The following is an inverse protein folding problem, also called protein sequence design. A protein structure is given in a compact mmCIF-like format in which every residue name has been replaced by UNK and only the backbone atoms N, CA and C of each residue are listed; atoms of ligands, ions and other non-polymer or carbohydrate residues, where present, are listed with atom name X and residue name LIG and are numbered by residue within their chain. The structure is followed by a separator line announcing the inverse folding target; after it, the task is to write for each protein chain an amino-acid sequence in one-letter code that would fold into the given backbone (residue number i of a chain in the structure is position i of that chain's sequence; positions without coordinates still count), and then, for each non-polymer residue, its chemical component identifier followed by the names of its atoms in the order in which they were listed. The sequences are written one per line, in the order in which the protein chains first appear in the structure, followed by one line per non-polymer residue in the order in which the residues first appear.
data_IF_191871256439
#
_entry.id   IF_191871256439
#
_cell.length_a   1.000
_cell.length_b   1.000
_cell.length_c   1.000
_cell.angle_alpha   90.00
_cell.angle_beta   90.00
_cell.angle_gamma   90.00
#
_symmetry.space_group_name_H-M   'P 1'
#
loop_
_entity.id
_entity.type
_entity.pdbx_description
1 polymer ?
#
# COMPACT_ATOMS: atom_id res chain seq x y z
N UNK A 1 15.60 -45.35 -18.35
CA UNK A 1 15.11 -45.34 -16.87
C UNK A 1 15.85 -46.31 -16.03
N UNK A 2 15.65 -47.77 -16.60
CA UNK A 2 16.12 -49.12 -16.52
C UNK A 2 17.85 -49.47 -15.86
N UNK A 3 18.64 -48.42 -16.18
CA UNK A 3 19.64 -49.22 -16.52
C UNK A 3 20.14 -47.68 -14.83
N UNK A 4 19.29 -47.49 -14.02
CA UNK A 4 19.54 -46.73 -12.89
C UNK A 4 19.18 -47.55 -11.45
N UNK A 5 18.32 -48.31 -11.40
CA UNK A 5 17.96 -48.79 -10.44
C UNK A 5 19.35 -49.40 -9.48
N UNK A 6 18.73 -48.80 -7.69
CA UNK A 6 19.98 -49.14 -7.47
C UNK A 6 20.84 -48.33 -7.33
N UNK A 7 20.91 -47.15 -8.43
CA UNK A 7 21.65 -45.86 -7.89
C UNK A 7 21.26 -44.49 -6.99
N UNK A 8 21.82 -44.13 -5.87
CA UNK A 8 21.17 -43.27 -5.42
C UNK A 8 20.82 -41.94 -5.92
N UNK A 9 21.35 -41.74 -7.62
CA UNK A 9 21.25 -40.41 -8.29
C UNK A 9 19.66 -40.43 -9.10
N UNK A 10 18.96 -41.77 -9.03
CA UNK A 10 17.36 -42.40 -9.45
C UNK A 10 16.41 -41.65 -9.49
N UNK A 11 16.37 -41.02 -8.05
CA UNK A 11 15.49 -40.36 -7.40
C UNK A 11 15.67 -38.65 -8.19
N UNK A 12 16.57 -38.39 -8.16
CA UNK A 12 17.21 -36.57 -8.70
C UNK A 12 16.63 -37.10 -10.41
N UNK A 13 17.08 -37.85 -11.32
CA UNK A 13 17.19 -37.93 -12.35
C UNK A 13 15.39 -37.71 -13.09
N UNK A 14 14.93 -38.54 -11.82
CA UNK A 14 12.88 -38.83 -12.39
C UNK A 14 12.39 -37.38 -12.01
N UNK A 15 12.69 -36.87 -11.32
CA UNK A 15 12.54 -35.41 -10.35
C UNK A 15 12.46 -34.49 -12.00
N UNK A 16 14.08 -34.67 -12.18
CA UNK A 16 14.24 -33.64 -13.01
C UNK A 16 13.16 -34.39 -14.55
N UNK A 17 13.03 -35.33 -15.05
CA UNK A 17 12.50 -35.63 -15.84
C UNK A 17 10.50 -35.60 -16.14
N UNK A 18 10.01 -35.77 -14.63
CA UNK A 18 9.04 -35.35 -13.94
C UNK A 18 8.69 -34.23 -14.25
N UNK A 19 9.44 -32.91 -14.12
CA UNK A 19 9.41 -31.60 -13.75
C UNK A 19 9.49 -30.94 -15.35
N UNK A 20 10.42 -31.78 -16.11
CA UNK A 20 10.11 -31.44 -17.58
C UNK A 20 9.15 -31.65 -18.65
N UNK A 21 8.46 -32.74 -17.87
CA UNK A 21 6.76 -33.11 -18.61
C UNK A 21 6.31 -32.46 -18.00
N UNK A 22 5.94 -32.02 -17.06
CA UNK A 22 5.30 -31.12 -16.89
C UNK A 22 5.27 -29.51 -17.09
N UNK A 23 6.42 -28.71 -17.33
CA UNK A 23 6.73 -27.31 -17.99
C UNK A 23 6.83 -28.08 -19.42
N UNK A 24 6.72 -28.97 -19.91
CA UNK A 24 6.65 -29.00 -21.89
C UNK A 24 4.91 -29.05 -22.17
N UNK A 25 3.83 -29.02 -21.12
CA UNK A 25 2.72 -28.56 -21.51
C UNK A 25 1.98 -29.57 -21.73
N UNK A 26 2.62 -30.81 -23.33
CA UNK A 26 1.74 -31.65 -23.66
C UNK A 26 1.40 -33.22 -22.51
N UNK A 27 2.31 -33.11 -21.76
CA UNK A 27 2.11 -34.43 -20.99
C UNK A 27 2.61 -34.37 -19.29
N UNK A 28 1.55 -33.30 -18.70
CA UNK A 28 1.15 -33.05 -17.56
C UNK A 28 0.76 -33.89 -16.54
N UNK A 29 -0.04 -35.04 -17.17
CA UNK A 29 -0.45 -36.05 -16.43
C UNK A 29 0.17 -36.88 -16.40
N UNK A 30 1.27 -37.07 -17.28
CA UNK A 30 2.53 -38.19 -17.14
C UNK A 30 3.79 -38.00 -16.23
N UNK A 31 4.06 -36.36 -16.29
CA UNK A 31 4.91 -35.80 -14.80
C UNK A 31 4.32 -36.08 -13.88
N UNK A 32 2.67 -35.77 -13.93
CA UNK A 32 1.88 -35.66 -12.42
C UNK A 32 2.01 -37.06 -11.27
N UNK A 33 1.94 -37.98 -12.86
CA UNK A 33 2.15 -39.97 -11.79
C UNK A 33 3.26 -40.07 -11.84
N UNK A 34 4.50 -40.10 -12.45
CA UNK A 34 6.17 -39.41 -12.16
C UNK A 34 6.08 -39.28 -10.62
N UNK A 35 6.01 -37.98 -10.42
CA UNK A 35 6.09 -37.11 -8.94
C UNK A 35 5.49 -38.26 -8.42
N UNK A 36 4.02 -38.73 -8.63
CA UNK A 36 3.00 -39.43 -7.62
C UNK A 36 3.90 -40.70 -7.25
N UNK A 37 4.51 -41.68 -8.05
CA UNK A 37 5.32 -42.43 -7.83
C UNK A 37 6.26 -42.39 -6.73
N UNK A 38 7.12 -40.94 -7.33
CA UNK A 38 8.75 -40.95 -6.80
C UNK A 38 8.13 -40.42 -4.90
N UNK A 39 6.89 -39.89 -4.91
CA UNK A 39 6.77 -39.80 -3.74
C UNK A 39 6.73 -40.73 -2.54
N UNK A 40 5.97 -42.03 -3.28
CA UNK A 40 5.66 -43.00 -2.44
C UNK A 40 7.10 -43.89 -2.22
N UNK A 41 8.16 -43.95 -3.15
CA UNK A 41 9.00 -44.68 -2.96
C UNK A 41 10.08 -44.69 -2.23
N UNK A 42 10.29 -45.75 -1.10
CA UNK A 42 10.79 -45.53 -0.28
C UNK A 42 12.36 -45.89 -0.60
N UNK A 43 13.05 -46.45 -1.78
CA UNK A 43 14.23 -46.95 -2.55
C UNK A 43 14.61 -45.48 -2.89
N UNK A 44 14.25 -44.18 -3.52
CA UNK A 44 14.85 -43.03 -3.53
C UNK A 44 15.30 -42.27 -1.90
N UNK A 45 16.32 -40.99 -2.43
CA UNK A 45 16.54 -40.51 -1.21
C UNK A 45 15.17 -39.67 -0.50
N UNK A 46 15.34 -39.84 0.56
CA UNK A 46 14.44 -38.56 1.35
C UNK A 46 14.12 -37.70 0.84
N UNK A 47 15.27 -36.79 0.38
CA UNK A 47 14.93 -35.04 -0.16
C UNK A 47 14.41 -35.52 -1.14
N UNK A 48 14.64 -36.54 -2.27
CA UNK A 48 13.64 -36.19 -3.64
C UNK A 48 12.48 -36.84 -3.26
N UNK A 49 11.75 -37.63 -2.46
CA UNK A 49 10.40 -38.07 -2.08
C UNK A 49 9.59 -36.34 -1.15
N UNK A 50 10.94 -36.01 -0.49
CA UNK A 50 10.01 -34.81 -0.20
C UNK A 50 9.69 -33.93 -1.23
N UNK A 51 10.35 -33.50 -2.16
CA UNK A 51 10.72 -32.44 -3.07
C UNK A 51 9.57 -32.98 -4.05
N UNK A 52 9.47 -34.20 -4.01
CA UNK A 52 8.13 -34.85 -5.35
C UNK A 52 6.94 -34.39 -4.69
N UNK A 53 6.45 -34.47 -3.15
CA UNK A 53 5.82 -34.13 -2.37
C UNK A 53 5.29 -32.64 -2.35
N UNK A 54 6.18 -31.87 -2.50
CA UNK A 54 6.51 -30.67 -2.36
C UNK A 54 6.07 -30.10 -3.82
N UNK A 55 6.03 -30.78 -4.99
CA UNK A 55 5.99 -30.68 -6.12
C UNK A 55 3.95 -30.62 -6.58
N UNK A 56 4.05 -31.59 -5.93
CA UNK A 56 2.10 -31.90 -5.65
C UNK A 56 1.27 -31.23 -5.29
N UNK A 57 2.13 -30.84 -3.93
CA UNK A 57 1.37 -29.82 -3.46
C UNK A 57 1.26 -28.28 -3.77
N UNK A 58 2.13 -27.93 -4.15
CA UNK A 58 2.25 -26.83 -5.44
C UNK A 58 1.49 -27.03 -6.63
N UNK A 59 1.10 -28.41 -7.08
CA UNK A 59 0.08 -28.79 -8.48
C UNK A 59 -1.24 -28.42 -7.42
N UNK A 60 -1.56 -29.03 -6.41
CA UNK A 60 -2.55 -28.54 -5.81
C UNK A 60 -3.32 -27.65 -5.54
N UNK A 61 -2.21 -26.67 -4.98
CA UNK A 61 -2.45 -25.18 -4.87
C UNK A 61 -2.98 -24.65 -5.97
N UNK A 62 -2.40 -24.96 -7.63
CA UNK A 62 -2.84 -24.23 -8.79
C UNK A 62 -4.04 -24.80 -9.02
N UNK A 63 -4.29 -25.93 -8.53
CA UNK A 63 -5.82 -26.53 -9.23
C UNK A 63 -6.75 -26.48 -8.09
N UNK A 64 -6.56 -25.95 -7.12
CA UNK A 64 -7.58 -25.69 -6.06
C UNK A 64 -8.16 -26.66 -5.19
N UNK A 65 -7.15 -27.58 -5.32
CA UNK A 65 -7.12 -29.28 -4.62
C UNK A 65 -6.69 -29.29 -2.99
N UNK A 66 -7.61 -29.07 -2.23
CA UNK A 66 -7.69 -28.76 -1.41
C UNK A 66 -7.08 -30.39 -0.34
N UNK A 67 -7.87 -31.52 -0.87
CA UNK A 67 -7.80 -32.66 -0.40
C UNK A 67 -6.31 -32.67 -0.87
N UNK A 68 -5.78 -32.90 -2.03
CA UNK A 68 -4.16 -33.19 -2.18
C UNK A 68 -3.29 -32.40 -1.61
N UNK A 69 -3.97 -31.22 -1.29
CA UNK A 69 -2.51 -30.12 -0.81
C UNK A 69 -2.47 -30.41 0.36
N UNK A 70 -3.40 -30.93 1.56
CA UNK A 70 -3.71 -31.13 2.74
C UNK A 70 -3.01 -32.64 2.76
N UNK A 71 -3.36 -33.71 2.26
CA UNK A 71 -2.82 -34.67 2.10
C UNK A 71 -0.96 -34.72 2.07
N UNK A 72 -0.30 -33.61 0.83
CA UNK A 72 0.96 -33.85 0.86
C UNK A 72 2.16 -33.01 1.99
N UNK A 73 0.76 -31.77 2.46
CA UNK A 73 1.38 -30.93 3.69
C UNK A 73 1.73 -31.99 4.94
N UNK A 74 0.73 -32.95 5.30
CA UNK A 74 0.58 -33.86 5.85
C UNK A 74 1.91 -34.67 5.92
N UNK A 75 2.28 -35.17 4.58
CA UNK A 75 3.31 -36.29 4.77
C UNK A 75 4.60 -35.59 4.88
N UNK A 76 4.80 -34.34 4.37
CA UNK A 76 6.05 -33.28 4.90
C UNK A 76 6.07 -32.58 5.95
N UNK A 77 4.84 -32.68 6.72
CA UNK A 77 5.11 -32.67 8.20
C UNK A 77 5.59 -33.64 8.49
N UNK A 78 5.15 -35.27 8.17
CA UNK A 78 5.94 -36.08 9.09
C UNK A 78 6.73 -36.72 8.82
N UNK A 79 7.90 -36.20 7.91
CA UNK A 79 8.73 -36.40 7.55
C UNK A 79 10.13 -35.29 8.23
N UNK A 80 10.59 -35.65 8.85
CA UNK A 80 11.68 -34.77 9.81
C UNK A 80 12.51 -33.87 9.03
N UNK A 81 12.84 -34.97 7.28
CA UNK A 81 13.90 -34.16 6.60
C UNK A 81 13.44 -33.08 5.59
N UNK A 82 11.75 -33.01 6.20
CA UNK A 82 11.32 -32.21 4.60
C UNK A 82 11.11 -31.07 5.35
N UNK A 83 11.44 -30.01 6.29
CA UNK A 83 10.99 -29.04 6.93
C UNK A 83 11.12 -28.04 6.25
N UNK A 84 12.29 -28.07 5.67
CA UNK A 84 12.32 -26.93 4.46
C UNK A 84 11.26 -26.61 3.39
N UNK A 85 10.65 -28.57 2.66
CA UNK A 85 9.94 -28.00 1.73
C UNK A 85 8.63 -27.70 2.87
N UNK A 86 8.03 -27.95 3.99
CA UNK A 86 7.02 -27.46 4.36
C UNK A 86 6.86 -26.24 5.12
N UNK A 87 7.57 -25.77 4.89
CA UNK A 87 7.53 -24.07 5.86
C UNK A 87 7.42 -23.42 4.19
N UNK A 88 8.64 -23.60 2.77
CA UNK A 88 7.87 -23.16 1.83
C UNK A 88 7.12 -23.56 0.96
N UNK A 89 6.28 -24.86 1.23
CA UNK A 89 4.98 -25.00 0.62
C UNK A 89 3.69 -24.08 1.60
N UNK A 90 3.82 -23.47 2.97
CA UNK A 90 3.11 -22.85 3.51
C UNK A 90 3.41 -21.19 3.17
N UNK A 91 4.36 -20.51 2.92
CA UNK A 91 4.23 -19.65 2.77
C UNK A 91 3.62 -19.21 1.23
N UNK A 92 4.21 -20.47 0.43
CA UNK A 92 3.47 -20.04 -1.09
C UNK A 92 2.03 -20.28 -1.18
N UNK A 93 1.27 -21.36 -0.37
CA UNK A 93 -0.01 -21.11 0.07
C UNK A 93 -0.68 -20.13 0.81
N UNK A 94 0.09 -19.10 1.86
CA UNK A 94 -0.53 -17.96 2.32
C UNK A 94 -0.28 -16.79 0.96
N UNK A 95 0.95 -16.47 0.84
CA UNK A 95 1.21 -15.95 -0.92
C UNK A 95 -0.21 -15.86 -1.82
N UNK A 96 -0.72 -17.21 -1.93
CA UNK A 96 -1.82 -17.30 -2.95
C UNK A 96 -2.68 -16.70 -2.47
N UNK A 97 -3.39 -16.87 -1.33
CA UNK A 97 -4.23 -16.36 -0.63
C UNK A 97 -3.96 -14.92 -0.71
N UNK A 98 -3.04 -14.04 -0.12
CA UNK A 98 -3.04 -13.03 -0.21
C UNK A 98 -2.88 -12.49 -1.35
N UNK A 99 -2.44 -12.83 -2.46
CA UNK A 99 -2.24 -12.66 -4.25
C UNK A 99 -4.30 -12.49 -4.45
N UNK A 100 -5.42 -13.72 -3.93
CA UNK A 100 -6.28 -14.11 -4.20
C UNK A 100 -7.18 -12.80 -3.36
N UNK A 101 -6.75 -12.26 -2.65
CA UNK A 101 -7.59 -11.20 -1.73
C UNK A 101 -7.17 -10.10 -2.23
N UNK A 102 -6.10 -9.58 -2.77
CA UNK A 102 -5.38 -8.10 -3.00
C UNK A 102 -6.23 -8.03 -4.43
N UNK A 103 -6.21 -8.98 -5.13
CA UNK A 103 -7.02 -9.17 -6.41
C UNK A 103 -8.56 -8.67 -6.56
N UNK A 104 -9.32 -9.16 -5.23
CA UNK A 104 -10.56 -8.80 -4.69
C UNK A 104 -11.10 -7.48 -4.41
N UNK A 105 -10.01 -6.76 -3.86
CA UNK A 105 -10.17 -5.60 -2.77
C UNK A 105 -10.46 -4.42 -3.82
N UNK A 106 -10.37 -4.36 -5.40
CA UNK A 106 -10.90 -3.26 -5.95
C UNK A 106 -12.16 -3.54 -6.26
N UNK A 107 -12.90 -4.70 -6.24
CA UNK A 107 -14.26 -5.01 -6.66
C UNK A 107 -15.39 -4.77 -5.05
N UNK A 108 -14.09 -5.13 -4.28
CA UNK A 108 -14.83 -5.11 -2.78
C UNK A 108 -15.09 -3.87 -2.31
N UNK A 109 -14.16 -3.11 -2.51
CA UNK A 109 -14.24 -1.40 -2.50
C UNK A 109 -15.24 -0.66 -3.08
N UNK A 110 -15.14 -0.93 -4.16
CA UNK A 110 -15.86 -0.11 -5.13
C UNK A 110 -17.93 -0.75 -5.16
N UNK A 111 -17.77 -1.50 -4.58
CA UNK A 111 -19.29 -2.01 -4.06
C UNK A 111 -19.44 -1.49 -3.06
N UNK A 112 -18.58 -1.47 -1.73
CA UNK A 112 -18.85 -0.84 -0.32
C UNK A 112 -18.66 0.75 -0.73
N UNK A 113 -18.45 0.88 -1.71
CA UNK A 113 -18.25 2.66 -2.55
C UNK A 113 -19.28 3.09 -2.60
N UNK A 114 -19.67 2.19 -3.76
CA UNK A 114 -21.15 2.73 -4.06
C UNK A 114 -22.58 2.76 -3.32
N UNK A 115 -22.37 1.36 -2.31
CA UNK A 115 -23.53 1.30 -1.22
C UNK A 115 -23.53 2.66 -0.51
N UNK A 116 -22.33 2.94 0.36
CA UNK A 116 -22.07 4.08 1.20
C UNK A 116 -22.46 5.10 0.65
N UNK A 117 -22.09 5.59 -0.71
CA UNK A 117 -22.17 7.17 -1.06
C UNK A 117 -24.08 7.12 -1.78
N UNK A 118 -24.76 6.19 -1.62
CA UNK A 118 -26.35 5.59 -2.31
C UNK A 118 -26.69 6.42 -1.06
N UNK A 119 -26.60 5.80 0.58
CA UNK A 119 -26.69 5.87 1.62
C UNK A 119 -26.56 7.69 1.66
N UNK A 120 -25.65 7.69 1.64
CA UNK A 120 -24.76 9.61 2.03
C UNK A 120 -25.98 10.65 1.49
N UNK A 121 -26.16 10.19 0.32
CA UNK A 121 -26.82 10.94 -0.48
C UNK A 121 -28.35 11.53 -0.25
N UNK A 122 -29.05 10.26 0.46
CA UNK A 122 -30.17 10.29 1.17
C UNK A 122 -29.87 10.96 2.59
N UNK A 123 -29.29 11.07 3.16
CA UNK A 123 -28.82 12.31 4.10
C UNK A 123 -29.59 13.60 4.37
N UNK A 124 -30.22 14.36 5.13
CA UNK A 124 -30.41 15.87 5.09
C UNK A 124 -29.50 16.61 5.35
N UNK A 125 -29.11 17.71 4.80
CA UNK A 125 -27.99 18.60 4.62
C UNK A 125 -26.96 18.25 3.46
N UNK A 126 -27.16 16.71 2.64
CA UNK A 126 -25.95 16.31 2.07
C UNK A 126 -26.55 16.80 0.41
N UNK A 127 -25.64 17.62 -0.45
CA UNK A 127 -25.80 18.29 -1.39
C UNK A 127 -24.54 17.12 -2.23
N UNK A 128 -25.02 16.81 -3.91
CA UNK A 128 -24.35 15.88 -4.63
C UNK A 128 -24.31 17.00 -5.57
N UNK A 129 -23.06 16.87 -6.42
CA UNK A 129 -22.85 17.82 -7.52
C UNK A 129 -22.70 17.51 -8.57
N UNK A 130 -22.45 18.09 -9.85
CA UNK A 130 -22.59 16.77 -11.42
C UNK A 130 -21.89 16.02 -11.44
N UNK A 131 -20.46 16.29 -10.85
CA UNK A 131 -19.13 15.39 -10.83
C UNK A 131 -19.40 14.03 -9.74
N UNK A 132 -20.27 13.75 -9.14
CA UNK A 132 -20.91 12.85 -8.09
C UNK A 132 -20.14 13.14 -6.39
N UNK A 133 -19.31 14.54 -6.34
CA UNK A 133 -19.16 14.93 -4.95
C UNK A 133 -20.28 14.99 -4.43
N UNK A 134 -19.75 14.53 -3.27
CA UNK A 134 -21.12 14.83 -2.17
C UNK A 134 -20.31 15.72 -1.43
N UNK A 135 -21.27 16.65 -0.06
CA UNK A 135 -20.43 17.25 0.34
C UNK A 135 -21.99 17.98 1.94
N UNK A 136 -21.43 18.08 2.74
CA UNK A 136 -22.55 18.50 3.74
C UNK A 136 -21.44 19.73 4.45
N UNK A 137 -22.16 21.01 4.39
CA UNK A 137 -21.73 22.28 5.04
C UNK A 137 -21.86 22.22 6.55
N UNK A 138 -20.95 22.08 7.23
CA UNK A 138 -21.14 21.75 8.44
C UNK A 138 -21.13 23.56 9.13
N UNK A 139 -20.37 24.54 8.88
CA UNK A 139 -20.25 26.01 8.71
C UNK A 139 -19.80 26.46 8.03
N UNK A 140 -20.72 27.22 7.91
CA UNK A 140 -20.55 28.73 6.57
C UNK A 140 -19.87 29.36 6.32
N UNK A 141 -18.71 29.50 5.50
CA UNK A 141 -17.92 30.95 5.42
C UNK A 141 -18.32 32.36 4.77
N UNK A 142 -17.46 32.98 5.25
CA UNK A 142 -18.04 34.38 4.79
C UNK A 142 -16.93 35.37 3.99
N UNK A 143 -16.25 34.43 3.94
CA UNK A 143 -14.42 35.28 2.95
C UNK A 143 -15.20 34.66 1.37
N UNK A 144 -13.36 34.98 0.81
CA UNK A 144 -13.89 35.04 -0.60
C UNK A 144 -13.87 33.10 -1.27
N UNK A 145 -13.85 32.98 -1.87
CA UNK A 145 -13.83 31.30 -3.25
C UNK A 145 -12.22 31.49 -3.38
N UNK A 146 -11.77 30.57 -3.26
CA UNK A 146 -10.44 30.41 -3.97
C UNK A 146 -11.38 29.90 -5.25
N UNK A 147 -10.17 30.32 -6.11
CA UNK A 147 -9.72 29.80 -8.02
C UNK A 147 -8.59 28.57 -7.94
N UNK A 148 -8.62 27.97 -9.16
CA UNK A 148 -7.39 26.78 -9.06
C UNK A 148 -6.33 27.17 -9.11
N UNK A 149 -5.84 28.03 -9.09
CA UNK A 149 -4.57 29.03 -9.53
C UNK A 149 -3.80 28.99 -7.94
N UNK A 150 -4.86 29.58 -6.79
CA UNK A 150 -5.09 30.16 -5.36
C UNK A 150 -3.91 28.90 -4.62
N UNK A 151 -3.52 29.42 -3.33
CA UNK A 151 -2.77 28.57 -2.68
C UNK A 151 -3.95 29.01 -1.18
N UNK A 152 -4.47 28.40 -0.67
CA UNK A 152 -5.34 27.91 0.38
C UNK A 152 -4.33 27.59 1.26
N UNK A 153 -4.77 27.75 3.09
CA UNK A 153 -4.73 27.31 3.94
C UNK A 153 -5.72 26.57 5.21
N UNK A 154 -5.71 25.28 4.91
CA UNK A 154 -6.41 24.60 5.78
C UNK A 154 -6.17 23.63 7.00
N UNK A 155 -7.30 23.27 7.75
CA UNK A 155 -7.14 22.19 8.22
C UNK A 155 -7.92 21.08 7.98
N UNK A 156 -8.07 19.56 8.24
CA UNK A 156 -8.56 18.71 7.40
C UNK A 156 -8.25 17.60 8.52
N UNK A 157 -9.10 16.58 8.17
CA UNK A 157 -8.97 15.22 8.95
C UNK A 157 -9.38 14.30 7.79
N UNK A 158 -9.03 13.21 7.19
CA UNK A 158 -9.13 12.67 6.10
C UNK A 158 -9.06 10.80 6.64
N UNK A 159 -10.14 10.09 6.29
CA UNK A 159 -10.41 8.91 6.78
C UNK A 159 -11.42 8.32 5.96
N UNK A 160 -10.86 6.61 5.74
CA UNK A 160 -11.60 5.60 4.93
C UNK A 160 -13.16 5.33 5.52
N UNK A 161 -14.38 4.89 4.82
CA UNK A 161 -14.91 4.54 5.19
C UNK A 161 -15.28 3.67 6.16
N UNK A 162 -14.59 2.86 6.95
CA UNK A 162 -14.61 2.48 7.56
C UNK A 162 -14.15 2.75 8.86
N UNK A 163 -13.35 4.42 8.86
CA UNK A 163 -12.63 5.26 10.12
C UNK A 163 -11.37 5.28 10.36
N UNK A 164 -10.50 4.42 9.22
CA UNK A 164 -9.37 4.50 9.30
C UNK A 164 -8.62 5.54 8.80
N UNK A 165 -8.12 6.29 9.72
CA UNK A 165 -7.10 7.97 9.35
C UNK A 165 -5.98 7.40 8.30
N UNK A 166 -5.92 8.23 7.85
CA UNK A 166 -5.32 8.31 6.59
C UNK A 166 -4.15 9.48 6.59
N UNK A 167 -4.76 10.19 6.80
CA UNK A 167 -3.85 11.82 7.03
C UNK A 167 -5.07 12.67 7.75
N UNK A 168 -4.15 13.44 8.34
CA UNK A 168 -4.76 14.76 9.68
C UNK A 168 -4.16 15.80 9.52
N UNK A 169 -3.83 17.18 8.71
CA UNK A 169 -3.59 18.48 9.85
C UNK A 169 -3.59 18.70 11.56
N UNK A 170 -4.82 18.51 11.62
CA UNK A 170 -5.76 18.30 13.34
C UNK A 170 -4.46 17.56 14.06
N UNK A 171 -4.28 16.25 13.54
CA UNK A 171 -3.77 15.96 14.27
C UNK A 171 -2.54 15.91 14.62
N UNK A 172 -1.90 16.76 13.73
CA UNK A 172 -0.53 17.71 13.27
C UNK A 172 -0.32 18.30 14.33
N UNK A 173 -1.44 18.97 14.52
CA UNK A 173 -1.46 20.51 15.29
C UNK A 173 -1.37 21.47 14.49
N UNK A 174 -1.02 21.71 13.35
CA UNK A 174 -0.76 22.76 12.55
C UNK A 174 -2.17 22.77 11.03
N UNK A 175 -2.11 23.85 10.85
CA UNK A 175 -2.78 23.89 9.30
C UNK A 175 -1.83 23.51 7.95
N UNK A 176 -2.42 23.15 6.93
CA UNK A 176 -1.34 22.56 6.13
C UNK A 176 -2.14 23.51 4.73
N UNK A 177 -0.58 23.61 3.89
CA UNK A 177 -1.06 24.88 2.47
C UNK A 177 -1.11 23.85 1.67
N UNK A 178 -1.93 24.38 -0.11
CA UNK A 178 -1.48 23.55 -1.03
C UNK A 178 -2.68 24.37 -2.24
N UNK A 179 -1.59 24.49 -3.35
CA UNK A 179 -2.34 24.84 -4.45
C UNK A 179 -3.68 24.09 -4.50
N UNK A 180 -4.73 24.79 -4.95
CA UNK A 180 -6.01 23.80 -5.32
C UNK A 180 -6.18 23.66 -5.83
N UNK A 181 -5.24 23.75 -7.28
CA UNK A 181 -5.32 22.39 -8.50
C UNK A 181 -4.18 21.44 -8.61
N UNK A 182 -3.50 21.35 -7.29
CA UNK A 182 -2.68 20.32 -7.27
C UNK A 182 -2.78 19.41 -6.37
N UNK A 183 -4.32 19.61 -5.72
CA UNK A 183 -4.45 18.28 -4.69
C UNK A 183 -5.80 17.57 -5.83
N UNK A 184 -6.28 16.43 -5.35
CA UNK A 184 -7.26 15.56 -6.11
C UNK A 184 -8.34 16.36 -6.23
N UNK A 185 -9.22 15.77 -7.17
CA UNK A 185 -10.22 16.53 -8.28
C UNK A 185 -11.86 16.91 -7.44
N UNK A 186 -11.86 15.69 -6.57
CA UNK A 186 -12.86 16.25 -5.39
C UNK A 186 -12.91 17.48 -4.38
N UNK A 187 -11.29 17.29 -4.38
CA UNK A 187 -10.74 18.95 -3.39
C UNK A 187 -10.83 19.89 -4.38
N UNK A 188 -10.17 20.13 -5.39
CA UNK A 188 -10.24 21.12 -6.46
C UNK A 188 -11.08 21.32 -6.61
N UNK A 189 -12.82 20.51 -6.82
CA UNK A 189 -13.97 20.96 -6.93
C UNK A 189 -14.55 21.76 -5.46
N UNK A 190 -14.06 21.08 -4.45
CA UNK A 190 -15.07 21.53 -3.57
C UNK A 190 -14.47 23.11 -3.09
N UNK A 191 -13.24 23.05 -3.52
CA UNK A 191 -12.50 23.95 -2.79
C UNK A 191 -13.00 25.33 -3.22
N UNK A 192 -12.95 25.31 -4.09
CA UNK A 192 -13.83 26.24 -5.71
C UNK A 192 -15.37 26.99 -4.93
N UNK A 193 -15.70 25.71 -4.24
CA UNK A 193 -17.64 26.08 -3.93
C UNK A 193 -17.50 26.72 -2.55
N UNK A 194 -16.13 26.25 -1.75
CA UNK A 194 -16.35 26.68 -0.49
C UNK A 194 -15.61 28.09 -0.23
N UNK A 195 -16.56 29.08 0.58
CA UNK A 195 -15.80 30.18 1.30
C UNK A 195 -14.92 30.41 2.42
N UNK A 196 -13.67 30.78 2.19
CA UNK A 196 -13.27 31.54 3.26
C UNK A 196 -14.33 31.15 4.55
N UNK A 197 -13.22 30.59 5.90
CA UNK A 197 -14.05 30.12 7.43
C UNK A 197 -14.95 29.06 6.91
N UNK A 198 -15.49 28.56 5.83
CA UNK A 198 -16.01 27.32 6.19
C UNK A 198 -15.84 25.96 6.23
N UNK A 199 -16.27 25.19 7.01
CA UNK A 199 -15.70 23.54 7.28
C UNK A 199 -17.04 22.71 6.57
N UNK A 200 -16.56 22.24 5.83
CA UNK A 200 -17.28 20.86 5.01
C UNK A 200 -16.87 19.36 5.22
N UNK A 201 -17.89 18.66 5.40
CA UNK A 201 -17.57 17.51 5.61
C UNK A 201 -17.64 16.72 3.70
N UNK A 202 -16.55 16.09 3.04
CA UNK A 202 -16.80 15.53 1.88
C UNK A 202 -16.64 14.27 1.72
N UNK A 203 -17.72 14.05 0.97
CA UNK A 203 -17.09 11.81 0.78
C UNK A 203 -17.45 12.17 -0.97
N UNK A 204 -16.02 11.70 -1.03
CA UNK A 204 -15.00 11.61 -1.92
C UNK A 204 -15.62 10.01 -3.01
N UNK A 205 -16.06 10.63 -4.00
CA UNK A 205 -16.01 9.08 -4.88
C UNK A 205 -14.40 8.74 -5.08
N UNK A 206 -14.16 7.11 -5.88
CA UNK A 206 -12.74 6.96 -6.02
C UNK A 206 -12.58 7.75 -7.45
N UNK A 207 -13.28 7.94 -7.88
CA UNK A 207 -12.77 8.27 -9.83
C UNK A 207 -12.56 9.76 -9.27
N UNK A 208 -12.90 10.64 -8.39
CA UNK A 208 -12.43 11.89 -7.91
C UNK A 208 -11.24 12.40 -6.75
N UNK A 209 -10.74 10.82 -6.81
CA UNK A 209 -9.57 10.54 -5.61
C UNK A 209 -8.49 10.24 -6.35
N UNK A 210 -7.85 8.29 -5.59
CA UNK A 210 -6.96 7.77 -5.95
C UNK A 210 -7.33 6.93 -7.17
N UNK A 211 -8.56 6.64 -7.39
CA UNK A 211 -9.09 5.78 -8.60
C UNK A 211 -9.02 4.09 -7.95
N UNK A 212 -9.01 3.13 -9.51
CA UNK A 212 -8.51 1.91 -9.50
C UNK A 212 -7.08 1.48 -8.78
N UNK A 213 -6.29 2.58 -8.91
CA UNK A 213 -4.61 2.35 -8.23
C UNK A 213 -4.42 2.39 -6.77
N UNK A 214 -5.55 2.70 -6.04
CA UNK A 214 -5.09 3.46 -4.79
C UNK A 214 -3.86 4.35 -4.45
N UNK A 215 -3.06 4.49 -3.58
CA UNK A 215 -1.83 4.97 -3.43
C UNK A 215 -1.17 4.13 -2.24
N UNK A 216 -0.10 4.37 -1.45
CA UNK A 216 0.28 3.65 -0.37
C UNK A 216 -0.37 3.60 0.94
N UNK A 217 -1.29 4.53 1.25
CA UNK A 217 -2.57 4.37 2.14
C UNK A 217 -3.63 4.47 2.13
N UNK A 218 -4.39 4.16 0.63
CA UNK A 218 -5.40 4.49 0.52
C UNK A 218 -5.71 2.99 -0.42
N UNK A 219 -6.16 1.96 -0.67
CA UNK A 219 -6.60 0.92 -0.92
C UNK A 219 -7.44 1.38 -2.78
N UNK A 220 -7.12 0.18 -3.74
CA UNK A 220 -7.93 0.68 -5.14
C UNK A 220 -9.70 0.90 -4.56
N UNK A 221 -9.89 2.05 -5.36
CA UNK A 221 -11.46 1.96 -5.70
C UNK A 221 -11.94 2.97 -4.18
N UNK A 222 -11.20 3.28 -3.03
CA UNK A 222 -11.72 3.73 -1.95
C UNK A 222 -12.53 4.87 -2.28
N UNK A 223 -13.98 4.96 -1.69
CA UNK A 223 -14.12 6.53 -1.12
C UNK A 223 -13.68 7.10 -0.01
N UNK A 224 -13.41 8.33 -0.04
CA UNK A 224 -12.29 9.23 1.19
C UNK A 224 -13.48 10.26 1.89
N UNK A 225 -13.47 10.14 2.89
CA UNK A 225 -14.25 11.17 4.05
C UNK A 225 -12.97 11.99 4.22
N UNK A 226 -13.31 13.18 4.00
CA UNK A 226 -12.89 14.39 5.24
C UNK A 226 -13.70 15.68 5.47
N UNK A 227 -12.87 15.99 6.74
CA UNK A 227 -13.53 17.03 6.88
C UNK A 227 -12.73 17.95 6.78
N UNK A 228 -12.98 19.19 5.97
CA UNK A 228 -12.31 20.85 5.95
C UNK A 228 -13.02 21.48 6.21
N UNK A 229 -11.87 22.63 7.11
CA UNK A 229 -11.70 23.51 7.20
C UNK A 229 -10.80 24.76 6.67
N UNK A 230 -11.65 26.01 5.93
CA UNK A 230 -10.99 26.83 4.90
C UNK A 230 -10.56 27.73 5.52
N UNK A 231 -9.34 27.86 6.10
CA UNK A 231 -8.52 28.97 6.57
C UNK A 231 -8.42 30.04 6.04
N UNK A 232 -7.78 30.68 4.96
CA UNK A 232 -7.60 31.53 4.05
C UNK A 232 -7.07 30.94 2.64
N UNK A 233 -7.07 31.94 2.18
CA UNK A 233 -5.95 32.00 0.72
C UNK A 233 -4.61 32.83 0.93
N UNK A 234 -3.47 32.10 0.95
CA UNK A 234 -2.16 32.35 1.43
C UNK A 234 -2.33 33.47 -0.14
N UNK A 235 -1.54 34.91 -0.09
CA UNK A 235 -1.46 35.56 -1.44
C UNK A 235 -0.29 34.79 -1.83
N UNK A 236 -0.07 34.73 -3.29
CA UNK A 236 1.14 34.46 -4.39
C UNK A 236 2.60 35.42 -3.63
N UNK A 237 3.44 35.34 -2.83
CA UNK A 237 4.46 35.81 -3.13
C UNK A 237 5.26 35.80 -4.07
N UNK A 238 4.81 37.02 -5.31
CA UNK A 238 5.42 37.13 -6.61
C UNK A 238 6.96 37.41 -5.91
N UNK A 239 8.13 36.83 -6.84
CA UNK A 239 9.31 36.71 -6.51
C UNK A 239 9.69 38.16 -6.47
N UNK A 240 9.84 38.88 -5.50
CA UNK A 240 10.52 40.37 -5.47
C UNK A 240 11.00 40.73 -6.69
N UNK A 241 10.53 41.33 -7.22
CA UNK A 241 11.67 42.31 -8.96
C UNK A 241 12.78 42.38 -8.36
N UNK A 242 13.72 41.76 -8.76
CA UNK A 242 14.87 41.92 -9.57
C UNK A 242 15.43 43.22 -9.58
N UNK A 243 14.93 44.41 -9.21
CA UNK A 243 14.92 46.04 -10.00
C UNK A 243 15.21 46.77 -8.52
N UNK A 244 16.63 46.93 -8.23
CA UNK A 244 17.31 48.58 -8.00
C UNK A 244 18.48 48.56 -9.57
N UNK A 245 17.81 49.61 -10.44
CA UNK A 245 18.85 50.03 -10.87
C UNK A 245 19.61 50.87 -10.36
N UNK A 246 20.49 50.62 -10.22
CA UNK A 246 21.58 51.35 -9.43
C UNK A 246 22.29 52.55 -11.16
N UNK A 247 21.80 53.49 -10.96
CA UNK A 247 22.49 54.90 -11.85
C UNK A 247 23.63 55.29 -12.07
N UNK A 248 23.96 55.12 -13.68
CA UNK A 248 25.07 54.97 -14.60
C UNK A 248 25.74 56.09 -13.46
N UNK A 249 27.23 55.92 -13.51
CA UNK A 249 27.94 56.69 -13.64
C UNK A 249 29.53 56.18 -14.82
N UNK A 250 29.04 56.36 -15.84
CA UNK A 250 30.04 56.02 -16.93
C UNK A 250 31.69 56.45 -16.60
N UNK A 251 32.34 55.73 -16.12
CA UNK A 251 33.50 56.14 -16.30
C UNK A 251 34.76 55.58 -17.45
N UNK A 252 35.43 56.14 -18.55
CA UNK A 252 36.04 55.70 -19.65
C UNK A 252 37.22 55.45 -19.49
N UNK A 253 37.22 54.33 -18.85
CA UNK A 253 38.76 53.14 -19.37
C UNK A 253 38.57 52.01 -18.48
N UNK A 254 38.66 51.01 -19.51
CA UNK A 254 38.45 49.65 -19.46
C UNK A 254 40.09 48.91 -18.74
N UNK A 255 39.28 48.55 -17.44
CA UNK A 255 40.43 47.57 -16.77
C UNK A 255 39.65 46.99 -16.29
N UNK A 256 39.18 45.47 -16.45
CA UNK A 256 38.86 44.40 -15.35
C UNK A 256 39.52 44.08 -14.10
N UNK A 257 39.54 44.28 -13.14
CA UNK A 257 40.31 43.37 -12.18
C UNK A 257 39.31 43.03 -10.92
N UNK A 258 39.76 41.26 -11.36
CA UNK A 258 38.75 40.21 -10.48
C UNK A 258 39.47 40.24 -8.98
N UNK A 259 38.81 40.73 -8.30
CA UNK A 259 38.61 40.55 -6.40
C UNK A 259 37.81 39.72 -5.91
N UNK A 260 38.99 38.28 -5.88
CA UNK A 260 38.12 37.24 -4.96
C UNK A 260 37.74 37.56 -3.72
N UNK A 261 36.74 38.08 -3.20
CA UNK A 261 36.69 37.74 -1.83
C UNK A 261 35.10 36.23 -1.59
N UNK A 262 36.19 35.61 -0.70
CA UNK A 262 35.34 33.97 -0.72
C UNK A 262 33.88 33.55 -0.32
N UNK A 263 33.48 32.92 -0.94
CA UNK A 263 31.89 32.21 -0.44
C UNK A 263 32.49 31.79 0.53
N UNK A 264 31.40 31.64 2.01
CA UNK A 264 31.07 31.29 3.10
C UNK A 264 30.13 29.88 2.65
N UNK A 265 31.76 28.49 2.61
CA UNK A 265 31.10 26.92 2.51
C UNK A 265 30.22 27.19 3.76
N UNK A 266 28.99 27.15 4.00
CA UNK A 266 28.34 26.38 5.21
C UNK A 266 28.60 24.50 5.10
N UNK A 267 29.54 24.20 5.71
CA UNK A 267 29.40 22.62 6.18
C UNK A 267 27.89 22.23 6.65
N UNK A 268 27.58 21.34 5.70
CA UNK A 268 26.57 20.32 6.51
C UNK A 268 27.74 19.34 7.10
N UNK A 269 26.92 19.72 8.75
CA UNK A 269 27.58 18.63 9.59
C UNK A 269 26.20 17.30 9.42
N UNK A 270 27.07 16.26 9.56
CA UNK A 270 25.95 15.43 9.68
C UNK A 270 25.03 14.94 11.06
N UNK A 271 24.18 15.32 10.51
CA UNK A 271 22.81 15.20 12.03
C UNK A 271 22.95 13.49 12.21
N UNK A 272 24.01 12.88 13.41
CA UNK A 272 24.14 11.91 13.90
C UNK A 272 22.30 11.26 13.75
N UNK A 273 21.81 10.12 13.38
CA UNK A 273 20.73 9.83 13.12
C UNK A 273 20.89 8.48 14.58
N UNK A 274 20.26 9.24 15.72
CA UNK A 274 19.82 8.07 17.14
C UNK A 274 18.86 7.72 16.59
N UNK A 275 19.01 5.68 17.14
CA UNK A 275 18.42 5.01 16.76
C UNK A 275 17.65 5.13 17.87
N UNK A 276 15.71 4.95 17.26
CA UNK A 276 15.45 5.10 18.38
C UNK A 276 15.16 3.28 19.21
N UNK A 277 15.52 3.56 20.87
CA UNK A 277 15.19 2.50 21.54
C UNK A 277 14.00 1.65 21.50
N UNK A 278 14.43 0.44 21.84
CA UNK A 278 13.32 -0.87 21.67
C UNK A 278 12.03 -0.39 22.31
N UNK A 279 11.06 -0.95 22.04
CA UNK A 279 9.84 -0.34 23.08
C UNK A 279 10.00 -1.86 24.06
N UNK A 280 8.97 -1.22 25.43
CA UNK A 280 9.50 -2.13 26.20
C UNK A 280 8.25 -3.12 25.70
N UNK A 281 8.83 -4.81 26.36
CA UNK A 281 7.75 -5.90 25.99
C UNK A 281 6.71 -5.69 27.14
N UNK A 282 5.73 -5.96 25.85
CA UNK A 282 4.41 -6.24 27.05
C UNK A 282 4.63 -6.95 28.28
N UNK A 283 4.03 -6.31 29.63
CA UNK A 283 4.08 -7.43 30.26
C UNK A 283 3.00 -8.24 30.97
N UNK A 284 3.46 -9.86 31.05
CA UNK A 284 2.79 -10.66 31.28
C UNK A 284 2.47 -10.64 32.42
N UNK A 285 0.56 -10.31 32.74
CA UNK A 285 0.08 -10.64 33.72
C UNK A 285 -0.60 -12.19 34.30
N UNK A 286 0.54 -12.47 35.42
CA UNK A 286 -0.11 -13.28 35.99
C UNK A 286 -1.50 -13.71 36.34
N UNK A 287 -2.41 -14.86 36.15
CA UNK A 287 -2.88 -15.16 36.43
C UNK A 287 -3.24 -14.82 38.25
N UNK A 288 -4.51 -14.20 38.37
CA UNK A 288 -4.73 -14.25 39.44
C UNK A 288 -5.10 -15.48 40.47
N UNK A 289 -4.26 -16.05 41.33
CA UNK A 289 -5.01 -17.27 42.27
C UNK A 289 -6.31 -16.85 42.40
N UNK A 290 -7.56 -17.70 42.24
CA UNK A 290 -8.56 -17.69 42.96
C UNK A 290 -8.01 -18.43 43.88
N UNK A 291 -8.26 -17.55 44.90
CA UNK A 291 -8.88 -18.27 46.31
C UNK A 291 -9.34 -18.88 46.82
N UNK A 292 -9.79 -20.17 47.00
CA UNK A 292 -11.03 -20.40 47.45
C UNK A 292 -11.20 -20.47 49.01
N UNK A 293 -12.19 -20.14 49.23
CA UNK A 293 -12.57 -19.99 50.67
C UNK A 293 -13.60 -21.33 50.80
N UNK A 294 -13.21 -22.22 51.40
CA UNK A 294 -13.90 -23.07 52.40
C UNK A 294 -13.14 -22.75 53.82
#
# INVERSE_FOLDING_TARGET
MERLEGNPLYGRVALGHAVSLIKGGGSIGQGKQALVALAGNEEVLPTDRAEARFLLALQAIGEEDELNYEKYRTELGEDQNASYFLVRLEELKRTKNLLAVAKSLPAVNADNGAKFLSEIKTKKGVTETESGLLYEALKEGTGEMPTAEDEVEVHYHGSLINGEVFDSSVDRGEPSKFRVGGVIKGWTEALQLMKVGAKWKLYIPSDLAYGERGNNSIGPNEVLIFEVELLGITPEEEPESLLTDVNQTVDPQGETNQTLVPVPAKMIEPTNVEVPKPLPKPERTEPVEENSTE
#
